data_IF_975522062695
#
_entry.id   IF_975522062695
#
_cell.length_a   1.000
_cell.length_b   1.000
_cell.length_c   1.000
_cell.angle_alpha   90.00
_cell.angle_beta   90.00
_cell.angle_gamma   90.00
#
_symmetry.space_group_name_H-M   'P 1'
#
loop_
_entity.id
_entity.type
_entity.pdbx_description
1 polymer ?
#
# COMPACT_ATOMS: atom_id res chain seq x y z
N UNK A 1 -17.16 2.92 -8.08
CA UNK A 1 -15.51 2.75 -7.76
C UNK A 1 -15.34 1.67 -6.94
N UNK A 2 -15.15 0.09 -8.23
CA UNK A 2 -15.59 -1.04 -7.37
C UNK A 2 -14.42 -1.51 -6.56
N UNK A 3 -14.72 -2.24 -5.76
CA UNK A 3 -13.85 -3.10 -4.75
C UNK A 3 -13.94 -4.18 -4.65
N UNK A 4 -13.08 -5.14 -5.53
CA UNK A 4 -13.43 -6.45 -6.06
C UNK A 4 -12.60 -6.98 -4.09
N UNK A 5 -13.21 -7.85 -3.85
CA UNK A 5 -12.49 -8.50 -2.50
C UNK A 5 -12.30 -9.85 -2.60
N UNK A 6 -11.19 -10.44 -2.94
CA UNK A 6 -10.98 -11.96 -2.81
C UNK A 6 -9.80 -12.69 -2.19
N UNK A 7 -10.73 -12.96 -1.03
CA UNK A 7 -9.64 -13.26 -0.02
C UNK A 7 -10.36 -14.89 0.43
N UNK A 8 -9.62 -15.79 0.06
CA UNK A 8 -9.85 -17.21 1.16
C UNK A 8 -9.38 -17.30 2.31
N UNK A 9 -9.94 -17.14 3.62
CA UNK A 9 -9.77 -17.29 4.63
C UNK A 9 -9.80 -19.14 4.91
N UNK A 10 -8.68 -19.59 5.39
CA UNK A 10 -8.78 -20.68 5.89
C UNK A 10 -8.05 -20.41 7.50
N UNK A 11 -8.42 -20.40 8.44
CA UNK A 11 -8.90 -20.31 9.91
C UNK A 11 -8.31 -21.61 10.52
N UNK A 12 -6.63 -21.92 10.10
CA UNK A 12 -6.45 -22.95 10.57
C UNK A 12 -5.79 -22.82 11.71
N UNK A 13 -6.52 -22.51 12.94
CA UNK A 13 -5.34 -21.90 14.53
C UNK A 13 -4.95 -22.35 15.08
N UNK A 14 -3.50 -22.74 15.09
CA UNK A 14 -2.34 -23.24 15.37
C UNK A 14 -2.39 -22.88 17.14
N UNK A 15 -2.90 -23.75 17.74
CA UNK A 15 -2.47 -23.59 19.35
C UNK A 15 -1.11 -23.94 19.33
N UNK A 16 -0.20 -22.85 19.16
CA UNK A 16 0.98 -23.72 20.22
C UNK A 16 0.93 -22.51 21.29
N UNK A 17 1.19 -23.63 22.45
CA UNK A 17 1.58 -23.36 24.07
C UNK A 17 2.26 -21.88 23.98
N UNK A 18 1.36 -20.76 24.86
CA UNK A 18 2.42 -19.43 24.45
C UNK A 18 3.12 -19.58 25.81
N UNK A 19 4.79 -20.26 26.02
CA UNK A 19 5.34 -19.82 27.32
C UNK A 19 5.76 -18.56 27.46
N UNK A 20 5.05 -18.08 28.66
CA UNK A 20 5.36 -16.61 29.23
C UNK A 20 6.65 -16.76 29.50
N UNK A 21 7.62 -15.89 28.70
CA UNK A 21 8.78 -15.58 28.85
C UNK A 21 8.83 -14.08 30.21
N UNK A 22 9.94 -14.55 31.28
CA UNK A 22 9.77 -13.58 32.65
C UNK A 22 10.24 -12.84 32.10
N UNK A 23 10.14 -11.68 32.95
CA UNK A 23 11.11 -10.01 32.78
C UNK A 23 12.13 -10.39 33.14
N UNK A 24 13.25 -10.60 32.18
CA UNK A 24 14.69 -10.43 32.49
C UNK A 24 15.22 -11.68 31.44
N UNK A 25 14.57 -12.31 30.89
CA UNK A 25 14.92 -13.49 29.47
C UNK A 25 15.59 -12.17 28.47
N UNK A 26 16.63 -11.97 27.85
CA UNK A 26 16.95 -11.61 26.77
C UNK A 26 16.51 -11.80 25.20
N UNK A 27 15.09 -11.55 25.26
CA UNK A 27 14.32 -11.86 23.89
C UNK A 27 14.95 -12.06 22.79
N UNK A 28 16.35 -11.41 22.81
CA UNK A 28 17.42 -11.56 21.40
C UNK A 28 19.04 -12.13 21.88
N UNK A 29 18.55 -13.15 22.44
CA UNK A 29 20.08 -13.98 23.31
C UNK A 29 20.63 -15.07 22.14
N UNK A 30 19.06 -15.38 20.88
CA UNK A 30 19.72 -15.73 19.72
C UNK A 30 20.48 -14.84 18.58
N UNK A 31 20.35 -13.47 18.38
CA UNK A 31 20.71 -12.61 18.06
C UNK A 31 22.36 -12.18 18.49
N UNK A 32 23.13 -12.31 17.90
CA UNK A 32 24.37 -11.43 18.51
C UNK A 32 24.52 -9.87 17.87
N UNK A 33 23.93 -9.09 18.49
CA UNK A 33 23.93 -7.56 17.62
C UNK A 33 25.40 -7.54 17.38
N UNK A 34 26.50 -7.35 17.71
CA UNK A 34 28.22 -7.54 17.73
C UNK A 34 28.19 -8.01 16.55
N UNK A 35 28.05 -9.12 16.04
CA UNK A 35 27.74 -9.53 14.40
C UNK A 35 27.32 -9.07 13.26
N UNK A 36 26.42 -8.13 13.48
CA UNK A 36 25.38 -7.56 12.89
C UNK A 36 25.85 -6.37 11.86
N UNK A 37 26.41 -6.69 10.56
CA UNK A 37 26.67 -5.73 9.42
C UNK A 37 25.99 -4.79 9.02
N UNK A 38 25.99 -3.51 8.89
CA UNK A 38 24.68 -3.20 8.00
C UNK A 38 25.13 -2.84 6.83
N UNK A 39 24.46 -3.40 5.85
CA UNK A 39 23.89 -3.80 4.22
C UNK A 39 23.02 -2.30 3.66
N UNK A 40 23.75 -2.20 2.60
CA UNK A 40 23.21 -0.59 1.76
C UNK A 40 21.73 -1.13 1.80
N UNK A 41 21.09 -2.20 1.92
CA UNK A 41 19.46 -1.90 2.09
C UNK A 41 18.59 -2.59 3.57
N UNK A 42 19.42 -2.51 4.46
CA UNK A 42 18.74 -2.70 5.65
C UNK A 42 17.86 -2.50 5.84
N UNK A 43 17.84 -1.07 5.88
CA UNK A 43 16.26 -0.21 6.49
C UNK A 43 15.71 0.66 4.39
N UNK A 44 15.38 -0.72 3.80
CA UNK A 44 14.55 -0.90 3.23
C UNK A 44 14.86 -0.68 1.25
N UNK A 45 14.23 -0.68 0.56
CA UNK A 45 14.46 -0.66 -0.79
C UNK A 45 12.66 0.07 -1.30
N UNK A 46 13.03 1.22 -1.23
CA UNK A 46 12.04 1.86 -1.56
C UNK A 46 12.38 3.29 -2.10
N UNK A 47 12.08 3.29 -3.52
CA UNK A 47 12.57 4.62 -4.79
C UNK A 47 11.61 5.29 -5.16
N UNK A 48 11.71 6.18 -5.68
CA UNK A 48 10.57 7.34 -6.69
C UNK A 48 10.57 6.89 -7.85
N UNK A 49 9.41 7.28 -8.59
CA UNK A 49 9.38 6.93 -10.22
C UNK A 49 10.04 7.67 -10.99
N UNK A 50 10.70 9.04 -10.71
CA UNK A 50 11.52 9.76 -11.41
C UNK A 50 13.09 9.42 -10.91
N UNK A 51 13.40 8.41 -10.25
CA UNK A 51 14.82 8.16 -9.94
C UNK A 51 14.39 6.59 -9.64
N UNK A 52 14.17 5.79 -10.34
CA UNK A 52 13.92 4.20 -10.64
C UNK A 52 15.51 3.69 -10.27
N UNK A 53 15.40 2.36 -9.62
CA UNK A 53 16.71 1.51 -9.58
C UNK A 53 17.01 1.01 -10.66
N UNK A 54 17.24 1.46 -11.59
CA UNK A 54 16.95 0.72 -13.04
C UNK A 54 18.54 -0.65 -12.83
N UNK A 55 19.75 -0.03 -12.51
CA UNK A 55 20.67 -0.85 -12.64
C UNK A 55 20.57 -1.77 -11.65
N UNK A 56 19.95 -1.91 -10.00
CA UNK A 56 19.77 -2.53 -9.41
C UNK A 56 18.56 -3.58 -9.80
N UNK A 57 17.62 -3.19 -10.38
CA UNK A 57 16.49 -4.47 -11.02
C UNK A 57 17.45 -5.13 -11.83
N UNK A 58 18.72 -5.08 -13.00
CA UNK A 58 19.27 -5.60 -14.10
C UNK A 58 20.33 -6.24 -13.19
N UNK A 59 20.82 -6.10 -12.15
CA UNK A 59 21.92 -6.48 -11.74
C UNK A 59 21.07 -8.18 -10.83
N UNK A 60 20.45 -7.41 -10.05
CA UNK A 60 19.60 -8.57 -9.23
C UNK A 60 18.26 -9.45 -9.84
N UNK A 61 17.88 -8.93 -10.62
CA UNK A 61 16.68 -9.44 -11.02
C UNK A 61 16.41 -9.88 -13.27
N UNK A 62 17.39 -9.45 -13.30
CA UNK A 62 17.94 -9.88 -14.92
C UNK A 62 16.89 -8.90 -15.34
N UNK A 63 16.24 -7.66 -14.82
CA UNK A 63 14.93 -6.81 -15.02
C UNK A 63 15.50 -5.60 -15.52
N UNK A 64 15.03 -5.25 -16.83
CA UNK A 64 15.05 -3.74 -17.25
C UNK A 64 14.26 -2.88 -17.82
N UNK A 65 13.62 -2.60 -17.02
CA UNK A 65 11.68 -1.67 -17.61
C UNK A 65 12.25 -0.99 -18.40
N UNK A 66 11.59 -0.23 -19.37
CA UNK A 66 11.66 0.62 -19.90
C UNK A 66 10.85 2.31 -18.86
N UNK A 67 11.20 3.06 -19.90
CA UNK A 67 10.33 4.42 -19.27
C UNK A 67 8.73 4.23 -19.28
N UNK A 68 8.36 3.73 -20.37
CA UNK A 68 7.20 3.75 -20.48
C UNK A 68 6.05 2.38 -19.77
N UNK A 69 7.37 1.55 -18.95
CA UNK A 69 6.81 0.38 -18.05
C UNK A 69 6.55 1.03 -16.90
N UNK A 70 7.45 2.03 -16.29
CA UNK A 70 7.45 2.87 -15.24
C UNK A 70 6.67 4.45 -15.20
N UNK A 71 6.07 4.77 -16.67
CA UNK A 71 4.83 5.50 -17.13
C UNK A 71 3.49 4.38 -16.27
N UNK A 72 3.48 3.11 -17.00
CA UNK A 72 2.48 2.48 -16.85
C UNK A 72 2.34 2.24 -15.50
N UNK A 73 3.22 2.09 -14.83
CA UNK A 73 3.13 1.28 -13.33
C UNK A 73 2.41 2.50 -12.58
N UNK A 74 3.00 3.33 -12.62
CA UNK A 74 2.78 5.05 -11.56
C UNK A 74 1.54 5.23 -12.24
N UNK A 75 1.31 5.11 -13.10
CA UNK A 75 -0.48 5.76 -13.52
C UNK A 75 -1.64 4.50 -13.27
N UNK A 76 -1.26 3.48 -12.98
CA UNK A 76 -2.09 2.47 -12.46
C UNK A 76 -1.96 2.59 -11.36
N UNK A 77 -1.02 3.13 -10.31
CA UNK A 77 -0.41 2.97 -8.58
C UNK A 77 -1.77 3.83 -8.43
N UNK A 78 -2.20 3.65 -7.21
CA UNK A 78 -3.10 4.44 -6.60
C UNK A 78 -2.71 4.45 -5.28
N UNK A 79 -3.22 5.99 -4.32
CA UNK A 79 -3.11 5.82 -2.97
C UNK A 79 -4.89 5.61 -2.64
N UNK A 80 -5.15 4.52 -1.91
CA UNK A 80 -6.51 4.84 -1.64
C UNK A 80 -6.62 5.15 0.07
N UNK A 81 -7.64 6.18 -0.25
CA UNK A 81 -7.26 7.32 0.73
C UNK A 81 -6.23 7.79 1.26
N UNK A 82 -6.13 7.91 2.54
CA UNK A 82 -4.95 8.01 3.43
C UNK A 82 -4.08 6.84 4.18
N UNK A 83 -4.65 5.75 3.69
CA UNK A 83 -4.12 4.83 4.73
C UNK A 83 -3.61 3.57 3.82
N UNK A 84 -3.79 3.62 2.70
CA UNK A 84 -3.64 2.56 2.16
C UNK A 84 -3.06 2.51 0.31
N UNK A 85 -2.95 1.36 -0.13
CA UNK A 85 -2.78 1.31 -1.75
C UNK A 85 -3.63 0.71 -2.06
N UNK A 86 -3.87 1.08 -3.43
CA UNK A 86 -4.58 0.51 -4.75
C UNK A 86 -4.19 0.56 -6.23
N UNK A 87 -4.46 -0.23 -6.60
CA UNK A 87 -4.31 -0.49 -8.31
C UNK A 87 -5.47 0.00 -9.02
N UNK A 88 -5.43 0.47 -10.37
CA UNK A 88 -6.58 0.43 -11.13
C UNK A 88 -6.28 -1.09 -12.16
N UNK A 89 -7.15 -2.09 -12.05
CA UNK A 89 -7.15 -3.34 -13.06
C UNK A 89 -8.13 -3.33 -14.03
N UNK A 90 -8.50 -2.52 -14.37
CA UNK A 90 -9.37 -1.97 -15.58
C UNK A 90 -9.44 -0.93 -16.31
N UNK A 91 -9.55 -0.75 -17.73
CA UNK A 91 -10.00 0.46 -18.20
C UNK A 91 -10.88 1.18 -17.72
N UNK A 92 -12.04 1.09 -17.73
CA UNK A 92 -13.55 1.27 -17.08
C UNK A 92 -13.54 2.31 -15.60
N UNK A 93 -12.42 1.77 -15.16
CA UNK A 93 -11.88 2.23 -13.65
C UNK A 93 -11.84 1.37 -12.49
N UNK A 94 -11.70 0.01 -12.84
CA UNK A 94 -11.89 -0.67 -11.64
C UNK A 94 -10.78 -0.83 -10.27
N UNK A 95 -10.87 -0.78 -9.11
CA UNK A 95 -9.81 -0.67 -8.67
C UNK A 95 -9.67 -1.70 -7.32
N UNK A 96 -8.35 -2.58 -7.29
CA UNK A 96 -8.51 -3.47 -6.67
C UNK A 96 -7.47 -3.03 -4.52
N UNK A 97 -7.78 -3.07 -3.77
CA UNK A 97 -7.17 -3.49 -2.45
C UNK A 97 -7.45 -4.07 -1.98
N UNK A 98 -6.48 -4.63 -0.66
CA UNK A 98 -7.13 -5.18 0.47
C UNK A 98 -8.33 -5.44 1.42
N UNK A 99 -8.59 -6.88 1.39
CA UNK A 99 -9.95 -6.24 2.34
C UNK A 99 -10.17 -5.81 3.62
N UNK A 100 -8.86 -5.47 3.81
CA UNK A 100 -8.91 -4.63 5.42
C UNK A 100 -8.95 -3.47 5.30
N UNK A 101 -8.48 -2.62 3.99
CA UNK A 101 -8.47 -1.03 3.70
C UNK A 101 -9.74 -0.77 3.28
N UNK A 102 -10.71 -1.90 2.79
CA UNK A 102 -12.03 -1.45 2.38
C UNK A 102 -12.97 -2.10 3.30
N UNK A 103 -12.67 -2.30 4.92
CA UNK A 103 -13.54 -3.21 5.87
C UNK A 103 -14.42 -2.03 6.28
N UNK A 104 -13.89 -0.48 6.86
CA UNK A 104 -15.12 0.60 6.69
C UNK A 104 -16.13 0.58 6.33
N UNK A 105 -15.44 0.77 4.64
CA UNK A 105 -16.34 1.06 3.21
C UNK A 105 -17.40 -0.30 3.26
N UNK A 106 -17.02 -1.59 3.76
CA UNK A 106 -18.11 -2.54 3.70
C UNK A 106 -19.40 -2.09 4.62
N UNK A 107 -18.72 -1.51 6.16
CA UNK A 107 -19.66 -1.85 7.15
C UNK A 107 -20.51 -0.19 7.02
N UNK A 108 -20.13 1.02 6.33
CA UNK A 108 -20.71 2.37 5.77
C UNK A 108 -21.50 1.91 4.58
N UNK A 109 -21.91 0.71 3.85
CA UNK A 109 -22.66 0.09 3.12
C UNK A 109 -23.53 -0.59 3.52
N UNK A 110 -23.43 -1.59 4.10
CA UNK A 110 -24.08 -2.53 4.98
C UNK A 110 -25.60 -2.35 4.91
N UNK A 111 -26.50 -3.14 4.46
CA UNK A 111 -28.15 -2.40 4.44
C UNK A 111 -28.90 -3.17 5.93
N UNK A 112 -29.50 -2.88 5.86
CA UNK A 112 -30.61 -3.73 7.08
C UNK A 112 -30.78 -5.22 6.91
N UNK A 113 -30.55 -6.16 7.67
CA UNK A 113 -31.03 -7.16 7.45
C UNK A 113 -29.65 -8.12 6.57
N UNK A 114 -28.76 -7.70 6.45
CA UNK A 114 -27.53 -8.03 5.33
C UNK A 114 -26.06 -8.10 6.82
N UNK A 115 -25.50 -9.28 6.12
CA UNK A 115 -23.75 -9.29 7.26
C UNK A 115 -22.65 -9.42 5.52
N UNK A 116 -22.23 -7.99 5.33
CA UNK A 116 -20.86 -8.47 4.29
C UNK A 116 -20.17 -8.41 4.20
N UNK A 117 -19.90 -8.74 5.66
CA UNK A 117 -18.32 -9.04 6.58
C UNK A 117 -18.00 -10.82 6.34
N UNK A 118 -19.73 -11.04 6.61
CA UNK A 118 -19.54 -12.47 6.49
C UNK A 118 -19.91 -13.38 5.20
N UNK A 119 -20.95 -12.73 4.56
CA UNK A 119 -21.23 -13.22 2.96
C UNK A 119 -20.30 -12.95 2.03
N UNK A 120 -19.84 -11.64 2.27
CA UNK A 120 -19.39 -10.49 0.82
C UNK A 120 -20.09 -10.01 0.05
N UNK A 121 -19.67 -9.77 -0.85
CA UNK A 121 -20.50 -8.58 -1.22
C UNK A 121 -20.28 -8.52 -3.09
N UNK A 122 -20.97 -8.73 -4.11
CA UNK A 122 -20.58 -8.73 -5.76
C UNK A 122 -21.48 -8.01 -6.46
N UNK A 123 -20.84 -7.31 -7.21
CA UNK A 123 -22.03 -5.91 -7.76
C UNK A 123 -22.53 -7.14 -8.89
N UNK A 124 -23.37 -7.36 -10.03
CA UNK A 124 -23.20 -8.25 -11.27
C UNK A 124 -23.45 -6.81 -12.10
N UNK A 125 -24.13 -5.72 -11.98
CA UNK A 125 -23.39 -4.43 -12.94
C UNK A 125 -23.14 -3.37 -12.37
N UNK A 126 -22.82 -2.11 -13.04
CA UNK A 126 -22.49 -0.98 -12.22
C UNK A 126 -23.48 -0.40 -11.71
N UNK A 127 -24.74 -0.52 -11.62
CA UNK A 127 -25.56 0.08 -10.88
C UNK A 127 -25.50 -0.41 -9.72
N UNK A 128 -25.29 -1.89 -9.29
CA UNK A 128 -25.22 -2.61 -8.20
C UNK A 128 -24.38 -2.00 -7.02
N UNK A 129 -23.34 -1.57 -7.89
CA UNK A 129 -22.15 -0.99 -7.07
C UNK A 129 -22.78 -0.13 -5.99
N UNK A 130 -21.99 -0.33 -4.88
CA UNK A 130 -22.81 0.95 -3.70
C UNK A 130 -21.66 1.94 -3.60
N UNK A 131 -22.54 3.36 -3.16
CA UNK A 131 -21.27 4.39 -2.93
C UNK A 131 -20.87 4.62 -1.62
N UNK A 132 -19.82 4.65 -1.80
CA UNK A 132 -19.68 4.98 -0.18
C UNK A 132 -19.09 6.24 -0.13
N UNK A 133 -20.11 7.01 0.75
CA UNK A 133 -19.43 8.38 1.02
C UNK A 133 -18.45 9.02 1.50
N UNK A 134 -17.58 10.16 0.91
CA UNK A 134 -16.38 10.08 1.32
C UNK A 134 -15.03 9.62 1.08
N UNK A 135 -15.19 8.30 0.58
CA UNK A 135 -14.10 7.56 -0.11
C UNK A 135 -13.87 8.09 -0.89
N UNK A 136 -12.49 8.42 -1.51
CA UNK A 136 -11.22 8.85 -2.64
C UNK A 136 -10.38 7.99 -2.72
N UNK A 137 -9.59 8.14 -4.03
CA UNK A 137 -8.54 7.34 -4.26
C UNK A 137 -7.42 8.52 -5.29
N UNK A 138 -6.45 8.54 -4.99
CA UNK A 138 -5.66 9.74 -5.69
C UNK A 138 -4.72 9.14 -6.15
N UNK A 139 -4.41 9.29 -8.09
CA UNK A 139 -3.36 8.88 -8.91
C UNK A 139 -1.94 9.85 -8.91
N UNK A 140 -0.78 9.27 -8.71
CA UNK A 140 -0.29 10.24 -8.93
C UNK A 140 0.22 10.46 -10.60
N UNK A 141 0.07 11.84 -10.62
CA UNK A 141 -0.36 12.14 -12.50
C UNK A 141 1.46 12.88 -13.28
N UNK A 142 1.95 13.36 -11.81
CA UNK A 142 3.18 14.15 -11.91
C UNK A 142 3.99 14.24 -10.70
N UNK A 143 5.35 13.95 -10.80
CA UNK A 143 6.49 14.80 -10.14
C UNK A 143 6.94 15.08 -10.66
N UNK A 144 7.24 17.06 -9.55
CA UNK A 144 7.96 18.13 -9.72
C UNK A 144 8.88 18.19 -9.18
N UNK A 145 10.37 18.60 -9.61
CA UNK A 145 11.33 18.60 -8.75
C UNK A 145 11.01 20.65 -8.35
N UNK A 146 10.59 21.24 -6.82
CA UNK A 146 10.13 21.84 -6.79
C UNK A 146 11.20 23.06 -5.56
N UNK A 147 12.50 22.34 -5.30
CA UNK A 147 13.28 22.66 -4.14
C UNK A 147 14.14 23.72 -4.50
N UNK A 148 14.31 24.35 -5.16
CA UNK A 148 14.74 25.68 -5.56
C UNK A 148 13.55 26.83 -5.36
N UNK A 149 12.77 26.41 -5.69
CA UNK A 149 11.45 27.04 -5.52
C UNK A 149 10.80 27.25 -3.74
N UNK A 150 10.79 26.36 -3.48
CA UNK A 150 11.29 26.27 -2.02
C UNK A 150 12.01 26.82 -1.32
N UNK A 151 13.35 26.80 -1.01
CA UNK A 151 14.67 27.42 -1.07
C UNK A 151 14.55 29.25 -0.80
N UNK A 152 14.15 29.51 -2.39
CA UNK A 152 14.33 30.78 -2.25
C UNK A 152 13.10 31.09 -1.89
N UNK A 153 11.76 30.65 -1.49
CA UNK A 153 10.91 31.37 -0.72
C UNK A 153 11.16 31.57 0.92
N UNK A 154 11.70 30.32 1.38
CA UNK A 154 12.37 30.29 2.56
C UNK A 154 13.11 31.71 2.81
N UNK A 155 14.24 32.05 1.81
CA UNK A 155 14.93 33.28 1.84
C UNK A 155 14.72 34.31 1.82
N UNK A 156 13.24 34.38 1.61
CA UNK A 156 12.34 35.97 1.06
C UNK A 156 11.52 35.65 2.49
N UNK A 157 11.47 34.86 3.31
CA UNK A 157 10.38 34.59 4.53
C UNK A 157 10.68 35.29 5.50
N UNK A 158 10.17 36.19 6.18
CA UNK A 158 10.31 36.88 7.32
C UNK A 158 10.07 36.37 8.52
N UNK A 159 10.57 36.15 9.85
CA UNK A 159 9.88 35.15 10.72
C UNK A 159 9.15 36.37 11.58
N UNK A 160 7.97 35.72 11.35
CA UNK A 160 7.23 36.97 12.53
C UNK A 160 7.63 36.42 14.15
#
# INVERSE_FOLDING_TARGET
MLVYFAGCASSTQIEKEVKIVKSGDDIYSWINLDTVKAGRFDTGKMWTFEFPPSDYFREEYNFTPTEDWYNHVRMAALRFANYCSASFVSEDGLVMTNHHCGRSSITDVTREGEDLHETGFTAATLEDERPVPGLYVDQLVLIKDVTDEIQKAIDEGKTE
#
